data_IF_952755930815
#
_entry.id   IF_952755930815
#
_cell.length_a   1.000
_cell.length_b   1.000
_cell.length_c   1.000
_cell.angle_alpha   90.00
_cell.angle_beta   90.00
_cell.angle_gamma   90.00
#
_symmetry.space_group_name_H-M   'P 1'
#
loop_
_entity.id
_entity.type
_entity.pdbx_description
1 polymer ?
#
# COMPACT_ATOMS: atom_id res chain seq x y z
N UNK A 1 20.03 -3.78 15.75
CA UNK A 1 19.00 -3.12 15.30
C UNK A 1 18.06 -3.29 14.20
N UNK A 2 16.94 -3.41 14.78
CA UNK A 2 15.75 -3.49 13.33
C UNK A 2 15.41 -1.71 13.02
N UNK A 3 15.64 -1.30 11.90
CA UNK A 3 14.71 -0.17 11.37
C UNK A 3 13.51 -0.64 11.24
N UNK A 4 12.64 0.32 11.66
CA UNK A 4 11.43 -0.13 11.56
C UNK A 4 11.68 1.26 10.25
N UNK A 5 10.62 0.69 9.66
CA UNK A 5 10.70 1.25 8.16
C UNK A 5 9.76 3.47 8.85
N UNK A 6 10.83 4.18 8.86
CA UNK A 6 10.34 5.57 9.30
C UNK A 6 9.56 5.81 7.67
N UNK A 7 8.19 6.25 8.23
CA UNK A 7 7.89 6.59 7.13
C UNK A 7 7.15 8.16 7.00
N UNK A 8 7.04 9.14 6.33
CA UNK A 8 6.72 10.36 6.54
C UNK A 8 5.94 10.84 5.22
N UNK A 9 5.23 11.58 6.03
CA UNK A 9 4.24 12.17 4.80
C UNK A 9 4.48 12.98 3.45
N UNK A 10 4.83 13.02 2.87
CA UNK A 10 5.23 13.64 1.50
C UNK A 10 4.76 14.58 0.64
N UNK A 11 4.60 15.52 0.75
CA UNK A 11 3.89 16.55 -0.64
C UNK A 11 4.19 15.72 -1.80
N UNK A 12 2.93 15.47 -2.52
CA UNK A 12 2.91 14.61 -4.05
C UNK A 12 2.37 15.59 -4.71
N UNK A 13 3.07 15.97 -6.29
CA UNK A 13 1.93 16.69 -7.21
C UNK A 13 1.08 15.15 -7.57
N UNK A 14 -0.45 15.97 -7.83
CA UNK A 14 -1.11 14.74 -8.01
C UNK A 14 -0.94 14.72 -9.52
N UNK A 15 -1.22 15.44 -10.31
CA UNK A 15 -0.78 15.48 -12.40
C UNK A 15 0.34 14.57 -12.44
N UNK A 16 1.12 14.64 -11.65
CA UNK A 16 2.61 13.51 -12.28
C UNK A 16 2.55 12.49 -11.24
N UNK A 17 2.40 12.20 -10.47
CA UNK A 17 1.59 10.96 -9.66
C UNK A 17 0.68 10.16 -10.56
N UNK A 18 -0.37 10.49 -10.95
CA UNK A 18 -1.91 10.14 -11.80
C UNK A 18 -0.95 9.82 -13.02
N UNK A 19 0.13 10.76 -13.93
CA UNK A 19 0.65 10.12 -15.46
C UNK A 19 1.83 9.07 -15.31
N UNK A 20 2.82 9.53 -13.91
CA UNK A 20 3.69 7.90 -14.12
C UNK A 20 2.37 6.62 -13.67
N UNK A 21 1.71 6.56 -12.90
CA UNK A 21 0.97 5.72 -12.45
C UNK A 21 0.83 5.37 -13.78
N UNK A 22 -0.20 5.83 -14.41
CA UNK A 22 -0.92 5.23 -15.84
C UNK A 22 0.22 4.57 -16.52
N UNK A 23 1.18 5.01 -16.70
CA UNK A 23 2.41 4.38 -17.60
C UNK A 23 3.04 3.14 -16.83
N UNK A 24 2.90 2.90 -15.44
CA UNK A 24 3.18 1.79 -14.94
C UNK A 24 2.36 0.97 -14.90
N UNK A 25 0.84 1.29 -14.92
CA UNK A 25 -0.40 0.57 -15.15
C UNK A 25 -0.57 -0.42 -16.56
N UNK A 26 -0.47 0.66 -17.45
CA UNK A 26 -0.54 -0.18 -18.92
C UNK A 26 0.93 -0.63 -19.52
N UNK A 27 2.20 -0.16 -18.84
CA UNK A 27 3.11 -1.13 -18.98
C UNK A 27 3.38 -2.38 -18.14
N UNK A 28 2.84 -2.78 -16.89
CA UNK A 28 2.22 -3.74 -16.29
C UNK A 28 1.14 -5.10 -16.65
N UNK A 29 0.18 -4.43 -17.43
CA UNK A 29 -0.72 -4.73 -18.44
C UNK A 29 -0.24 -5.49 -19.53
N UNK A 30 0.75 -4.73 -20.71
CA UNK A 30 1.34 -5.25 -21.57
C UNK A 30 1.96 -5.96 -21.31
N UNK A 31 2.87 -6.15 -20.58
CA UNK A 31 3.73 -7.20 -19.35
C UNK A 31 3.13 -8.08 -19.85
N UNK A 32 2.40 -8.30 -18.38
CA UNK A 32 1.61 -9.53 -17.93
C UNK A 32 1.11 -10.11 -19.14
N UNK A 33 0.31 -9.46 -19.85
CA UNK A 33 -0.48 -10.04 -21.18
C UNK A 33 0.61 -11.00 -22.26
N UNK A 34 1.87 -10.02 -22.39
CA UNK A 34 3.02 -10.54 -23.34
C UNK A 34 3.64 -12.01 -22.70
N UNK A 35 3.86 -11.13 -21.49
CA UNK A 35 4.72 -12.80 -20.59
C UNK A 35 3.96 -13.72 -20.12
N UNK A 36 2.46 -14.10 -19.75
CA UNK A 36 1.65 -14.90 -19.78
C UNK A 36 1.77 -16.10 -20.86
N UNK A 37 1.12 -15.33 -22.36
CA UNK A 37 1.19 -15.77 -23.21
C UNK A 37 2.29 -16.84 -23.53
N UNK A 38 3.20 -15.60 -23.71
CA UNK A 38 5.15 -16.20 -24.32
C UNK A 38 5.23 -17.81 -23.26
N UNK A 39 5.10 -17.62 -21.83
CA UNK A 39 5.49 -19.04 -21.20
C UNK A 39 4.67 -19.86 -21.11
N UNK A 40 3.42 -19.78 -21.02
CA UNK A 40 1.94 -20.47 -21.39
C UNK A 40 2.12 -21.47 -22.85
N UNK A 41 2.29 -20.34 -23.69
CA UNK A 41 3.04 -21.15 -25.08
C UNK A 41 4.16 -22.26 -25.00
N UNK A 42 5.15 -21.44 -23.67
CA UNK A 42 6.59 -22.22 -24.48
C UNK A 42 6.68 -23.62 -22.86
N UNK A 43 5.58 -23.51 -22.40
CA UNK A 43 4.94 -24.60 -21.76
C UNK A 43 4.39 -25.97 -22.36
N UNK A 44 3.04 -25.31 -22.87
CA UNK A 44 2.04 -26.40 -23.94
C UNK A 44 3.21 -26.59 -25.02
N UNK A 45 4.10 -26.25 -25.55
CA UNK A 45 5.00 -26.47 -26.75
C UNK A 45 6.18 -28.01 -25.98
N UNK A 46 6.70 -27.65 -24.99
CA UNK A 46 7.58 -28.39 -24.06
C UNK A 46 6.86 -29.63 -23.76
N UNK A 47 5.79 -29.50 -23.14
CA UNK A 47 4.68 -30.56 -22.29
C UNK A 47 3.53 -30.69 -22.77
N UNK A 48 3.73 -31.36 -23.97
CA UNK A 48 2.11 -31.58 -24.82
C UNK A 48 1.58 -32.53 -24.17
N UNK A 49 0.06 -32.10 -23.82
CA UNK A 49 -0.94 -33.02 -23.22
C UNK A 49 -1.47 -33.77 -24.14
N UNK A 50 -1.58 -35.41 -24.19
CA UNK A 50 -2.43 -36.15 -25.00
C UNK A 50 -4.04 -35.98 -24.58
N UNK A 51 -4.39 -35.51 -23.49
CA UNK A 51 -5.68 -34.98 -23.64
C UNK A 51 -6.36 -33.58 -23.61
N UNK A 52 -5.39 -32.85 -24.21
CA UNK A 52 -5.74 -31.70 -25.08
C UNK A 52 -6.19 -30.49 -24.01
N UNK A 53 -6.22 -30.54 -22.84
CA UNK A 53 -6.56 -29.74 -21.77
C UNK A 53 -5.00 -29.50 -21.58
N UNK A 54 -5.19 -28.14 -21.61
CA UNK A 54 -3.48 -27.04 -20.61
C UNK A 54 -3.90 -25.94 -20.07
N UNK A 55 -5.28 -26.43 -19.48
CA UNK A 55 -5.63 -25.49 -18.56
C UNK A 55 -4.55 -24.99 -17.60
N UNK A 56 -3.72 -25.82 -16.70
CA UNK A 56 -2.83 -25.74 -15.87
C UNK A 56 -1.27 -25.28 -16.21
N UNK A 57 -0.96 -25.45 -17.35
CA UNK A 57 -0.28 -24.50 -18.02
C UNK A 57 -0.41 -22.88 -18.44
N UNK A 58 -1.46 -22.65 -18.22
CA UNK A 58 -2.19 -21.39 -18.97
C UNK A 58 -1.86 -20.38 -17.18
N UNK A 59 -2.23 -21.43 -16.51
CA UNK A 59 -2.55 -20.56 -15.15
C UNK A 59 -0.91 -20.53 -14.24
N UNK A 60 -0.12 -21.86 -14.47
CA UNK A 60 1.11 -21.81 -14.30
C UNK A 60 2.14 -20.45 -14.89
N UNK A 61 1.88 -20.22 -16.23
CA UNK A 61 2.31 -19.10 -17.47
C UNK A 61 1.69 -17.53 -16.70
N UNK A 62 0.66 -17.45 -15.96
CA UNK A 62 -0.18 -16.22 -15.55
C UNK A 62 0.57 -16.12 -14.09
N UNK A 63 0.50 -16.79 -13.48
CA UNK A 63 1.45 -17.03 -11.96
C UNK A 63 2.65 -16.50 -11.98
N UNK A 64 3.93 -17.21 -13.20
CA UNK A 64 4.45 -16.93 -12.97
C UNK A 64 5.37 -15.48 -13.64
N UNK A 65 4.23 -15.43 -14.18
CA UNK A 65 4.46 -13.58 -15.03
C UNK A 65 4.41 -12.51 -14.14
N UNK A 66 2.98 -13.08 -13.24
CA UNK A 66 2.68 -12.30 -11.99
C UNK A 66 3.84 -11.85 -10.78
N UNK A 67 4.47 -13.19 -10.79
CA UNK A 67 5.82 -12.86 -9.93
C UNK A 67 7.00 -12.06 -11.00
N UNK A 68 7.55 -12.64 -11.94
CA UNK A 68 8.45 -11.75 -12.38
C UNK A 68 8.29 -10.31 -12.54
N UNK A 69 6.75 -9.75 -12.77
CA UNK A 69 6.42 -8.71 -12.70
C UNK A 69 6.64 -7.60 -11.43
N UNK A 70 6.11 -8.33 -10.50
CA UNK A 70 6.34 -7.77 -8.88
C UNK A 70 7.94 -7.42 -8.78
N UNK A 71 8.43 -8.82 -8.81
CA UNK A 71 9.89 -8.89 -8.73
C UNK A 71 10.72 -7.68 -9.77
N UNK A 72 10.11 -7.19 -10.67
CA UNK A 72 10.80 -6.30 -11.82
C UNK A 72 10.49 -4.81 -11.18
N UNK A 73 9.15 -4.57 -10.68
CA UNK A 73 8.29 -3.54 -10.30
C UNK A 73 9.22 -2.75 -8.80
N UNK A 74 9.50 -3.90 -7.79
CA UNK A 74 10.41 -4.18 -6.81
C UNK A 74 11.66 -3.58 -6.79
N UNK A 75 12.92 -4.03 -8.03
CA UNK A 75 13.55 -3.32 -8.60
C UNK A 75 13.55 -2.13 -9.04
N UNK A 76 12.44 -1.37 -9.54
CA UNK A 76 12.22 0.07 -10.55
C UNK A 76 12.11 0.73 -9.51
N UNK A 77 11.49 0.18 -8.18
CA UNK A 77 10.94 1.31 -6.94
C UNK A 77 11.99 2.32 -6.68
N UNK A 78 13.09 2.05 -7.00
CA UNK A 78 14.16 2.97 -6.39
C UNK A 78 15.06 4.31 -7.46
N UNK A 79 14.27 4.10 -8.46
CA UNK A 79 14.33 4.67 -10.17
C UNK A 79 13.86 6.40 -9.90
N UNK A 80 14.13 7.56 -10.03
CA UNK A 80 13.83 8.44 -10.32
C UNK A 80 12.11 8.72 -10.76
N UNK A 81 11.99 8.11 -11.96
CA UNK A 81 10.67 7.86 -12.25
C UNK A 81 10.06 7.40 -11.41
N UNK A 82 10.02 6.29 -10.79
CA UNK A 82 9.04 5.35 -9.87
C UNK A 82 8.57 6.61 -8.45
N UNK A 83 9.37 7.19 -8.51
CA UNK A 83 9.33 8.04 -7.04
C UNK A 83 8.06 8.15 -6.37
N UNK A 84 7.40 9.35 -6.84
CA UNK A 84 5.56 9.17 -6.73
C UNK A 84 4.93 8.02 -6.21
N UNK A 85 5.73 7.26 -7.32
CA UNK A 85 4.34 5.68 -7.40
C UNK A 85 5.13 4.98 -6.29
N UNK A 86 6.15 4.94 -5.83
CA UNK A 86 6.74 4.17 -5.02
C UNK A 86 6.42 4.58 -3.73
N UNK A 87 6.82 5.75 -3.48
CA UNK A 87 5.45 6.50 -1.96
C UNK A 87 4.28 6.25 -1.71
N UNK A 88 3.46 6.29 -2.93
CA UNK A 88 2.27 6.00 -2.49
C UNK A 88 2.21 4.45 -2.44
N UNK A 89 2.94 3.55 -2.68
CA UNK A 89 3.34 2.30 -2.59
C UNK A 89 3.60 1.91 -0.95
N UNK A 90 4.26 2.35 -0.73
CA UNK A 90 5.39 2.70 0.60
C UNK A 90 4.20 3.12 1.78
N UNK A 91 3.17 3.88 1.20
CA UNK A 91 2.06 4.93 2.33
C UNK A 91 0.45 3.59 2.14
N UNK A 92 0.21 3.13 1.50
CA UNK A 92 -0.56 1.73 1.38
C UNK A 92 0.11 1.09 2.10
N UNK A 93 0.89 -0.04 1.91
CA UNK A 93 1.80 -0.15 3.10
C UNK A 93 1.95 0.03 4.44
N UNK A 94 1.90 0.53 4.76
CA UNK A 94 2.13 1.45 6.29
C UNK A 94 0.54 1.45 6.62
N UNK A 95 -0.23 2.16 5.88
CA UNK A 95 -1.69 1.95 6.10
C UNK A 95 -2.35 0.79 6.76
N UNK A 96 -2.21 0.07 5.60
CA UNK A 96 -2.41 -1.43 5.83
C UNK A 96 -2.17 -2.20 6.81
N UNK A 97 -0.62 -2.01 7.46
CA UNK A 97 0.04 -2.42 8.80
C UNK A 97 -0.86 -1.64 9.99
N UNK A 98 -0.59 -0.72 9.76
CA UNK A 98 -2.32 -0.14 10.92
C UNK A 98 -3.47 -0.51 10.92
N UNK A 99 -4.21 -0.62 9.75
CA UNK A 99 -5.48 -1.13 9.40
C UNK A 99 -5.47 -2.07 10.03
N UNK A 100 -4.32 -3.70 10.23
CA UNK A 100 -4.62 -5.03 10.64
C UNK A 100 -4.74 -4.91 12.51
N UNK A 101 -4.17 -3.99 12.97
CA UNK A 101 -4.29 -3.36 14.28
C UNK A 101 -5.17 -2.79 14.67
N UNK A 102 -5.73 -2.06 13.63
CA UNK A 102 -6.58 -1.05 13.93
C UNK A 102 -7.80 -1.45 15.45
N UNK A 103 -8.13 -2.15 15.56
CA UNK A 103 -8.79 -3.04 16.83
C UNK A 103 -8.30 -2.73 18.11
N UNK A 104 -7.22 -2.84 17.82
CA UNK A 104 -6.51 -2.70 19.01
C UNK A 104 -5.54 -1.28 19.29
N UNK A 105 -5.51 -0.92 18.41
CA UNK A 105 -5.10 0.68 18.14
C UNK A 105 -6.04 1.55 18.78
N UNK A 106 -7.39 1.49 18.18
CA UNK A 106 -8.48 1.95 18.96
C UNK A 106 -8.67 1.55 20.44
N UNK A 107 -8.67 0.65 21.11
CA UNK A 107 -8.88 0.44 22.06
C UNK A 107 -7.68 1.32 23.14
N UNK A 108 -6.37 0.86 22.76
CA UNK A 108 -5.53 1.46 23.44
C UNK A 108 -5.44 2.93 23.47
N UNK A 109 -5.99 3.59 22.64
CA UNK A 109 -6.18 5.48 22.24
C UNK A 109 -7.12 5.66 23.32
N UNK A 110 -7.99 4.94 22.94
CA UNK A 110 -9.18 5.54 23.94
C UNK A 110 -9.21 5.31 25.78
N UNK A 111 -8.26 4.20 25.76
CA UNK A 111 -7.02 4.18 27.24
C UNK A 111 -6.25 5.30 27.54
N UNK A 112 -6.23 6.16 26.59
CA UNK A 112 -5.04 6.94 26.54
C UNK A 112 -3.34 6.57 25.89
N UNK A 113 -3.41 5.48 25.15
CA UNK A 113 -2.15 5.12 24.93
C UNK A 113 -1.81 6.14 23.75
N UNK A 114 -0.71 7.43 23.98
CA UNK A 114 0.00 7.83 23.27
C UNK A 114 0.36 7.55 21.59
N UNK A 115 1.03 6.36 21.34
CA UNK A 115 1.70 5.53 20.59
C UNK A 115 0.53 5.14 19.54
N UNK A 116 -0.56 4.61 20.04
CA UNK A 116 -1.61 3.88 20.19
C UNK A 116 -2.59 5.54 18.93
N UNK A 117 -2.64 6.47 19.38
CA UNK A 117 -3.13 8.08 18.83
C UNK A 117 -2.13 8.00 18.18
N UNK A 118 -1.09 8.23 18.28
CA UNK A 118 0.15 7.96 16.83
C UNK A 118 -0.13 7.79 15.58
N UNK A 119 -0.29 6.57 16.45
CA UNK A 119 -0.79 5.41 14.65
C UNK A 119 -2.06 5.74 14.28
N UNK A 120 -2.86 6.18 15.16
CA UNK A 120 -4.36 6.55 14.66
C UNK A 120 -3.82 7.92 13.69
N UNK A 121 -3.63 8.83 14.09
CA UNK A 121 -3.08 9.91 13.76
C UNK A 121 -2.69 10.05 12.31
N UNK A 122 -1.19 9.42 12.07
CA UNK A 122 -0.79 9.30 11.06
C UNK A 122 -1.68 7.99 9.73
N UNK A 123 -2.56 7.08 10.45
CA UNK A 123 -3.26 6.77 9.66
C UNK A 123 -4.42 7.78 8.91
N UNK A 124 -4.91 8.69 9.65
CA UNK A 124 -5.76 9.07 8.82
C UNK A 124 -5.00 10.33 8.10
N UNK A 125 -4.04 11.25 8.33
CA UNK A 125 -3.08 12.04 7.88
C UNK A 125 -3.33 11.57 5.99
N UNK A 126 -2.09 10.24 6.51
CA UNK A 126 -2.13 9.40 4.82
C UNK A 126 -3.16 8.85 4.38
N UNK A 127 -4.43 8.32 4.78
CA UNK A 127 -5.54 7.63 4.70
C UNK A 127 -6.01 9.45 3.44
N UNK A 128 -6.37 10.70 4.10
CA UNK A 128 -6.18 11.76 3.32
C UNK A 128 -6.12 12.24 2.60
N UNK A 129 -4.39 11.80 2.44
CA UNK A 129 -3.58 12.01 1.49
C UNK A 129 -4.17 11.43 0.25
N UNK A 130 -4.11 9.24 0.41
CA UNK A 130 -4.42 9.52 -0.68
C UNK A 130 -5.89 9.15 -1.06
N UNK A 131 -6.42 10.02 -0.74
CA UNK A 131 -8.03 10.45 -1.18
C UNK A 131 -7.47 11.58 -2.67
N UNK A 132 -6.84 12.46 -1.60
CA UNK A 132 -6.54 13.77 -3.02
C UNK A 132 -5.83 13.11 -3.71
N UNK A 133 -4.71 12.38 -3.83
CA UNK A 133 -3.96 11.57 -5.08
C UNK A 133 -4.97 10.74 -5.79
N UNK A 134 -5.91 9.87 -5.15
CA UNK A 134 -6.63 8.68 -6.06
C UNK A 134 -8.25 9.33 -6.73
N UNK A 135 -8.65 10.64 -6.06
CA UNK A 135 -9.14 10.74 -6.19
C UNK A 135 -11.07 10.30 -5.96
N UNK A 136 -10.96 9.51 -4.92
CA UNK A 136 -11.96 8.72 -4.17
C UNK A 136 -12.32 8.99 -2.74
N UNK A 137 -13.18 9.62 -2.75
CA UNK A 137 -13.85 10.36 -1.26
C UNK A 137 -15.00 9.41 -0.90
N UNK A 138 -15.28 8.30 -1.32
CA UNK A 138 -16.20 7.42 -0.62
C UNK A 138 -16.23 7.25 0.95
N UNK A 139 -15.25 7.71 1.19
CA UNK A 139 -15.02 6.83 2.93
C UNK A 139 -14.67 8.48 3.47
N UNK A 140 -15.05 9.35 3.01
CA UNK A 140 -14.40 11.13 4.24
C UNK A 140 -14.93 11.13 4.99
N UNK A 141 -16.56 10.26 4.81
CA UNK A 141 -17.17 11.29 6.00
C UNK A 141 -16.36 10.26 7.03
N UNK A 142 -16.79 8.77 6.98
CA UNK A 142 -16.13 8.16 8.28
C UNK A 142 -15.29 8.23 8.80
N UNK A 143 -13.94 8.94 8.01
CA UNK A 143 -12.57 8.94 8.52
C UNK A 143 -12.68 10.30 9.56
N UNK A 144 -13.19 11.69 9.17
CA UNK A 144 -13.80 12.73 9.76
C UNK A 144 -14.48 12.12 11.16
N UNK A 145 -15.23 11.77 10.82
CA UNK A 145 -16.01 10.87 12.46
C UNK A 145 -15.00 10.15 13.44
N UNK A 146 -13.61 9.59 12.69
CA UNK A 146 -13.11 9.16 13.39
C UNK A 146 -11.81 9.97 13.88
N UNK A 147 -11.85 11.10 12.80
CA UNK A 147 -10.61 12.05 13.49
C UNK A 147 -11.77 12.78 14.74
N UNK A 148 -12.76 13.13 14.57
CA UNK A 148 -13.25 14.15 15.75
C UNK A 148 -12.92 13.15 16.85
N UNK A 149 -13.18 11.86 16.80
CA UNK A 149 -13.05 11.02 17.94
C UNK A 149 -12.05 10.90 18.70
N UNK A 150 -10.58 10.86 17.55
CA UNK A 150 -9.26 10.65 18.20
C UNK A 150 -9.06 12.37 18.63
N UNK A 151 -9.42 13.44 17.85
CA UNK A 151 -9.24 15.01 18.56
C UNK A 151 -9.98 15.08 19.96
N UNK A 152 -11.23 14.04 20.67
CA UNK A 152 -11.75 14.04 21.69
C UNK A 152 -10.70 13.48 22.49
N UNK A 153 -9.91 12.35 22.13
CA UNK A 153 -9.02 11.74 23.21
C UNK A 153 -8.01 12.42 23.44
N UNK A 154 -7.72 13.35 22.45
CA UNK A 154 -6.57 14.28 22.77
C UNK A 154 -6.46 15.02 23.60
N UNK A 155 -7.64 15.42 23.44
CA UNK A 155 -7.75 16.77 24.30
C UNK A 155 -7.94 15.65 26.15
N UNK A 156 -9.10 14.67 25.92
CA UNK A 156 -9.47 14.22 27.15
C UNK A 156 -7.83 13.72 27.96
N UNK A 157 -6.85 13.49 27.25
CA UNK A 157 -5.57 12.85 27.85
C UNK A 157 -4.67 14.19 27.74
N UNK A 158 -4.92 15.36 27.46
CA UNK A 158 -3.70 16.47 27.19
C UNK A 158 -2.38 15.71 26.37
N UNK A 159 -3.04 15.27 24.75
CA UNK A 159 -1.33 14.64 24.41
C UNK A 159 -1.27 15.86 23.24
N UNK A 160 -0.30 16.11 23.14
CA UNK A 160 0.39 16.55 22.17
C UNK A 160 1.22 15.71 20.54
N UNK A 161 0.30 15.59 19.66
CA UNK A 161 0.91 14.44 18.80
C UNK A 161 2.24 15.01 18.05
N UNK A 162 3.21 14.63 16.93
CA UNK A 162 4.02 14.91 16.10
C UNK A 162 3.92 13.65 15.15
N UNK A 163 3.35 13.85 14.15
CA UNK A 163 2.92 13.02 13.37
C UNK A 163 4.70 12.43 12.85
N UNK A 164 5.51 13.40 12.51
CA UNK A 164 6.97 12.90 11.76
C UNK A 164 7.48 11.89 12.88
N UNK A 165 7.28 11.61 14.11
CA UNK A 165 7.72 10.62 15.01
C UNK A 165 6.97 9.04 14.79
N UNK A 166 6.05 9.20 13.89
CA UNK A 166 5.42 7.68 13.44
C UNK A 166 6.22 6.74 13.14
N UNK A 167 6.50 5.46 13.55
CA UNK A 167 7.31 4.50 13.19
C UNK A 167 6.61 3.45 13.28
N UNK A 168 6.83 2.38 12.25
CA UNK A 168 6.42 1.33 12.12
C UNK A 168 6.49 0.36 13.61
N UNK A 169 7.35 0.35 14.41
CA UNK A 169 8.19 -0.54 15.01
C UNK A 169 7.17 0.33 16.88
N UNK A 170 5.98 0.90 16.65
CA UNK A 170 4.90 1.26 17.35
C UNK A 170 4.11 0.31 17.85
N UNK A 171 3.60 0.21 16.47
CA UNK A 171 2.71 -1.35 16.36
C UNK A 171 3.23 -2.39 16.80
N UNK A 172 4.14 -3.14 17.01
CA UNK A 172 4.72 -4.08 18.12
C UNK A 172 3.97 -4.44 19.40
N UNK A 173 3.65 -3.10 20.20
CA UNK A 173 2.81 -3.03 20.54
C UNK A 173 1.40 -3.48 21.23
N UNK A 174 0.47 -4.03 20.04
CA UNK A 174 -0.63 -3.76 19.41
C UNK A 174 -0.24 -5.42 18.38
#
# INVERSE_FOLDING_TARGET
MHNGLLMQLQTIDKQLYRSRLNIVIVACIASLAISSLAISQSLIYLFPSPEGSHFHWNLLGVVLSAIGLVVVLLKLKTQPKMREVAYVWDLKQALNLIYRKNRKLLAAAKAGNQDAMLALQFSYAGSRQLWQLDDNTITMSSLNEAQSQLDQWLEQYNVELDISRYNSDLLKAF
#
